data_IF_392034713374
#
_entry.id   IF_392034713374
#
_cell.length_a   1.000
_cell.length_b   1.000
_cell.length_c   1.000
_cell.angle_alpha   90.00
_cell.angle_beta   90.00
_cell.angle_gamma   90.00
#
_symmetry.space_group_name_H-M   'P 1'
#
loop_
_entity.id
_entity.type
_entity.pdbx_description
1 polymer ?
#
# COMPACT_ATOMS: atom_id res chain seq x y z
N UNK A 1 11.52 -4.68 -10.44
CA UNK A 1 10.00 -4.84 -9.75
C UNK A 1 9.21 -5.88 -10.24
N UNK A 2 9.07 -6.91 -8.98
CA UNK A 2 8.13 -7.82 -9.61
C UNK A 2 7.08 -7.59 -8.72
N UNK A 3 5.80 -7.89 -9.63
CA UNK A 3 4.16 -7.99 -8.77
C UNK A 3 3.63 -9.46 -8.86
N UNK A 4 3.42 -9.26 -7.62
CA UNK A 4 3.07 -10.97 -6.89
C UNK A 4 1.51 -10.25 -6.83
N UNK A 5 0.26 -10.72 -7.73
CA UNK A 5 -1.37 -10.55 -6.80
C UNK A 5 -1.58 -11.49 -5.63
N UNK A 6 -2.86 -11.01 -4.89
CA UNK A 6 -2.83 -11.35 -3.65
C UNK A 6 -4.05 -12.37 -4.17
N UNK A 7 -4.79 -12.91 -3.12
CA UNK A 7 -6.16 -13.21 -3.15
C UNK A 7 -7.22 -12.44 -3.67
N UNK A 8 -6.97 -11.09 -3.39
CA UNK A 8 -8.03 -10.26 -4.50
C UNK A 8 -6.82 -9.15 -5.02
N UNK A 9 -7.54 -9.90 -6.52
CA UNK A 9 -5.97 -9.40 -7.82
C UNK A 9 -5.79 -8.36 -8.12
N UNK A 10 -6.79 -7.48 -7.22
CA UNK A 10 -6.53 -5.76 -7.27
C UNK A 10 -5.36 -5.41 -6.72
N UNK A 11 -5.09 -5.79 -5.44
CA UNK A 11 -4.21 -5.64 -4.10
C UNK A 11 -3.16 -6.63 -5.00
N UNK A 12 -1.70 -5.79 -4.93
CA UNK A 12 -0.50 -7.00 -5.82
C UNK A 12 0.65 -6.26 -4.64
N UNK A 13 1.17 -7.35 -4.12
CA UNK A 13 2.52 -7.12 -3.59
C UNK A 13 3.36 -6.68 -4.70
N UNK A 14 4.78 -5.92 -4.19
CA UNK A 14 5.71 -5.26 -5.31
C UNK A 14 6.85 -5.92 -4.11
N UNK A 15 7.78 -6.66 -4.80
CA UNK A 15 9.17 -6.84 -4.59
C UNK A 15 10.33 -6.43 -5.41
N UNK A 16 10.64 -5.15 -4.89
CA UNK A 16 12.06 -4.45 -5.75
C UNK A 16 13.17 -4.89 -5.74
N UNK A 17 12.89 -4.78 -6.89
CA UNK A 17 14.79 -5.28 -7.30
C UNK A 17 15.69 -4.54 -6.29
N UNK A 18 16.61 -5.20 -5.31
CA UNK A 18 17.70 -4.63 -4.41
C UNK A 18 18.96 -5.12 -4.96
N UNK A 19 19.84 -3.87 -5.04
CA UNK A 19 21.43 -4.49 -5.54
C UNK A 19 22.21 -4.11 -4.17
N UNK A 20 22.71 -5.15 -3.59
CA UNK A 20 23.67 -5.29 -2.51
C UNK A 20 25.50 -5.17 -2.70
N UNK A 21 25.97 -4.46 -2.23
CA UNK A 21 27.40 -5.14 -2.03
C UNK A 21 28.24 -4.60 -0.93
N UNK A 22 29.51 -4.70 -1.09
CA UNK A 22 30.02 -4.50 0.41
C UNK A 22 29.67 -2.53 0.89
N UNK A 23 29.62 -1.90 0.18
CA UNK A 23 28.91 -0.68 0.89
C UNK A 23 27.49 -0.57 1.34
N UNK A 24 26.72 -1.55 1.00
CA UNK A 24 25.22 -1.84 1.58
C UNK A 24 24.58 -1.96 0.66
N UNK A 25 23.36 -1.67 0.16
CA UNK A 25 22.27 -1.86 -0.77
C UNK A 25 21.74 -0.73 -1.47
N UNK A 26 21.11 -0.88 -2.66
CA UNK A 26 20.52 0.05 -3.03
C UNK A 26 19.45 0.04 -4.41
N UNK A 27 18.46 0.45 -3.93
CA UNK A 27 16.96 0.18 -5.02
C UNK A 27 16.43 1.48 -5.29
N UNK A 28 15.70 1.40 -6.27
CA UNK A 28 15.14 2.27 -7.19
C UNK A 28 13.35 2.15 -5.93
N UNK A 29 13.03 2.88 -5.23
CA UNK A 29 11.80 2.28 -4.34
C UNK A 29 10.65 2.95 -4.90
N UNK A 30 10.77 3.64 -6.08
CA UNK A 30 9.56 3.87 -7.11
C UNK A 30 10.07 4.43 -8.56
N UNK A 31 9.35 3.91 -9.65
CA UNK A 31 9.27 4.71 -10.81
C UNK A 31 7.49 4.49 -11.82
N UNK A 32 7.38 5.51 -12.23
CA UNK A 32 5.89 4.96 -12.02
C UNK A 32 6.15 4.40 -13.62
N UNK A 33 6.91 4.32 -14.08
CA UNK A 33 7.06 3.58 -15.90
C UNK A 33 6.66 2.92 -15.95
N UNK A 34 7.55 1.74 -14.95
CA UNK A 34 7.74 0.62 -14.80
C UNK A 34 6.39 -0.04 -13.72
N UNK A 35 5.85 0.62 -12.87
CA UNK A 35 4.38 0.38 -12.29
C UNK A 35 3.62 0.52 -12.99
N UNK A 36 3.34 1.26 -13.85
CA UNK A 36 1.81 1.00 -15.13
C UNK A 36 2.38 0.34 -16.13
N UNK A 37 3.76 -0.20 -16.21
CA UNK A 37 3.70 -1.23 -17.26
C UNK A 37 3.71 -2.70 -16.88
N UNK A 38 4.20 -2.79 -15.12
CA UNK A 38 3.84 -4.01 -14.94
C UNK A 38 2.21 -4.95 -14.55
N UNK A 39 1.35 -3.21 -13.73
CA UNK A 39 0.31 -3.34 -13.83
C UNK A 39 -0.34 -3.79 -15.23
N UNK A 40 -0.31 -3.09 -16.11
CA UNK A 40 -0.47 -3.67 -17.46
C UNK A 40 -0.27 -4.96 -17.86
N UNK A 41 0.66 -5.66 -17.45
CA UNK A 41 0.99 -7.06 -17.89
C UNK A 41 0.16 -7.58 -17.43
N UNK A 42 -0.41 -7.54 -16.12
CA UNK A 42 -1.49 -8.30 -15.24
C UNK A 42 -2.92 -8.05 -15.76
N UNK A 43 -2.72 -7.01 -16.57
CA UNK A 43 -4.64 -6.67 -16.99
C UNK A 43 -5.12 -6.00 -15.79
N UNK A 44 -4.56 -5.02 -15.16
CA UNK A 44 -4.63 -4.36 -14.02
C UNK A 44 -4.88 -3.00 -14.47
N UNK A 45 -5.83 -1.77 -13.78
CA UNK A 45 -6.19 -0.43 -14.33
C UNK A 45 -4.60 -0.02 -14.27
N UNK A 46 -4.17 1.19 -14.65
CA UNK A 46 -3.60 2.19 -14.44
C UNK A 46 -3.68 2.78 -13.62
N UNK A 47 -2.96 2.94 -12.24
CA UNK A 47 -3.66 4.23 -11.57
C UNK A 47 -3.42 5.56 -12.28
N UNK A 48 -4.22 6.78 -11.24
CA UNK A 48 -3.68 8.25 -11.53
C UNK A 48 -2.64 8.31 -11.04
N UNK A 49 -2.01 9.56 -11.39
CA UNK A 49 -0.49 9.53 -10.52
C UNK A 49 -0.74 10.12 -9.03
N UNK A 50 -0.01 9.81 -8.54
CA UNK A 50 0.28 9.68 -6.80
C UNK A 50 0.77 11.57 -6.64
N UNK A 51 0.26 12.04 -5.49
CA UNK A 51 0.27 13.53 -5.86
C UNK A 51 0.67 13.85 -4.22
N UNK A 52 0.69 12.83 -3.66
CA UNK A 52 1.20 13.07 -1.58
C UNK A 52 1.48 11.88 -1.07
N UNK A 53 2.95 11.96 -0.56
CA UNK A 53 3.49 11.61 0.29
C UNK A 53 3.30 11.80 1.57
N UNK A 54 2.87 10.36 2.45
CA UNK A 54 2.76 10.35 4.25
C UNK A 54 4.08 9.69 4.48
N UNK A 55 4.25 10.14 5.90
CA UNK A 55 4.75 9.34 6.78
C UNK A 55 4.62 9.33 8.12
N UNK A 56 4.56 8.06 8.74
CA UNK A 56 4.09 7.72 10.24
C UNK A 56 4.80 7.04 10.52
N UNK A 57 5.16 7.06 12.36
CA UNK A 57 5.72 6.48 13.46
C UNK A 57 4.84 5.62 14.06
N UNK A 58 4.97 4.80 14.58
CA UNK A 58 4.30 3.65 15.24
C UNK A 58 4.98 3.16 16.49
N UNK A 59 4.42 3.12 17.51
CA UNK A 59 5.12 2.09 18.34
C UNK A 59 3.93 0.73 18.33
N UNK A 60 4.97 -0.53 19.04
CA UNK A 60 4.51 -1.80 18.42
C UNK A 60 2.88 -2.24 19.49
N UNK A 61 2.30 -2.60 18.08
CA UNK A 61 0.67 -2.80 19.10
C UNK A 61 -0.02 -1.80 18.71
N UNK A 62 0.73 -0.70 17.86
CA UNK A 62 -0.38 0.53 17.61
C UNK A 62 -1.49 0.27 15.76
N UNK A 63 -2.54 0.59 16.16
CA UNK A 63 -3.61 0.02 14.90
C UNK A 63 -3.93 1.48 14.08
N UNK A 64 -3.82 1.97 13.28
CA UNK A 64 -4.69 2.58 12.47
C UNK A 64 -5.09 2.31 11.04
N UNK A 65 -6.53 2.80 11.22
CA UNK A 65 -7.78 2.19 10.25
C UNK A 65 -8.56 1.48 11.08
N UNK A 66 -9.73 1.24 9.90
CA UNK A 66 -9.62 0.93 8.67
C UNK A 66 -10.48 2.69 7.62
N UNK A 67 -9.28 3.02 7.00
CA UNK A 67 -9.80 4.25 6.38
C UNK A 67 -9.57 4.37 4.72
N UNK A 68 -10.59 5.18 4.52
CA UNK A 68 -11.10 5.35 3.29
C UNK A 68 -11.55 6.73 3.01
N UNK A 69 -11.18 7.34 1.82
CA UNK A 69 -11.95 8.46 0.96
C UNK A 69 -12.51 8.24 -0.19
N UNK A 70 -14.51 8.72 0.33
CA UNK A 70 -15.21 8.75 -0.79
C UNK A 70 -14.75 9.83 -2.07
N UNK A 71 -15.70 9.13 -3.09
CA UNK A 71 -15.60 10.28 -3.91
C UNK A 71 -15.81 11.38 -3.64
N UNK A 72 -15.74 13.16 -4.20
CA UNK A 72 -14.82 13.11 -5.33
C UNK A 72 -13.18 12.62 -5.11
N UNK A 73 -12.85 12.28 -4.04
CA UNK A 73 -11.05 11.96 -3.57
C UNK A 73 -10.69 10.91 -3.00
N UNK A 74 -11.08 9.77 -3.60
CA UNK A 74 -10.27 8.35 -3.63
C UNK A 74 -9.07 7.89 -3.64
N UNK A 75 -8.64 7.44 -2.49
CA UNK A 75 -7.13 7.10 -2.74
C UNK A 75 -6.56 6.26 -3.14
N UNK A 76 -6.10 5.69 -4.13
CA UNK A 76 -4.99 4.07 -4.21
C UNK A 76 -3.85 4.63 -3.20
N UNK A 77 -3.10 3.88 -2.73
CA UNK A 77 -1.61 3.94 -2.02
C UNK A 77 -0.95 2.87 -2.00
N UNK A 78 0.18 3.24 -2.40
CA UNK A 78 0.76 2.49 -2.50
C UNK A 78 2.49 2.06 -1.59
N UNK A 79 2.61 1.50 -0.61
CA UNK A 79 2.73 1.74 1.31
C UNK A 79 4.27 0.72 1.30
N UNK A 80 4.70 1.07 2.06
CA UNK A 80 6.04 0.41 2.31
C UNK A 80 6.40 0.44 3.92
N UNK A 81 7.18 -0.35 4.33
CA UNK A 81 7.80 -0.50 5.91
C UNK A 81 9.29 0.02 5.53
N UNK A 82 9.77 1.28 6.48
CA UNK A 82 11.41 1.80 6.39
C UNK A 82 12.14 1.27 7.55
N UNK A 83 11.41 0.71 8.77
CA UNK A 83 11.59 1.13 9.64
C UNK A 83 10.54 -0.17 10.51
N UNK A 84 11.37 -1.54 11.61
CA UNK A 84 10.56 -2.42 11.97
C UNK A 84 9.31 -2.96 10.47
N UNK A 85 8.41 -3.34 11.15
CA UNK A 85 7.11 -4.61 10.76
C UNK A 85 5.91 -3.87 11.14
N UNK A 86 4.98 -4.12 9.80
CA UNK A 86 3.62 -3.71 10.41
C UNK A 86 3.02 -5.26 9.48
N UNK A 87 1.95 -5.10 9.84
CA UNK A 87 0.67 -6.16 9.33
C UNK A 87 -0.48 -5.09 8.48
N UNK A 88 0.19 -4.99 7.25
CA UNK A 88 -0.83 -4.14 6.56
C UNK A 88 -2.17 -4.88 6.25
N UNK A 89 -2.87 -4.27 6.10
CA UNK A 89 -4.64 -4.67 5.74
C UNK A 89 -5.71 -3.92 4.73
N UNK A 90 -6.04 -4.74 3.70
CA UNK A 90 -6.91 -4.08 2.89
C UNK A 90 -7.96 -4.61 2.54
N UNK A 91 -9.36 -4.04 2.80
CA UNK A 91 -10.41 -4.55 2.77
C UNK A 91 -11.50 -4.04 1.30
N UNK A 92 -12.17 -4.96 0.38
CA UNK A 92 -12.65 -4.47 -0.40
C UNK A 92 -13.79 -4.11 -0.20
N UNK A 93 -13.88 -2.94 -0.19
CA UNK A 93 -15.65 -2.00 -0.01
C UNK A 93 -15.99 -1.45 -1.07
N UNK A 94 -15.97 -1.67 -2.18
CA UNK A 94 -15.80 -1.93 -4.03
C UNK A 94 -17.62 -2.19 -3.96
N UNK A 95 -18.92 -1.70 -4.07
CA UNK A 95 -20.11 -1.49 -5.04
C UNK A 95 -19.81 -2.63 -5.99
N UNK A 96 -20.56 -3.31 -6.04
CA UNK A 96 -20.47 -4.77 -7.18
C UNK A 96 -19.21 -5.11 -7.59
N UNK A 97 -18.84 -5.26 -6.51
CA UNK A 97 -17.05 -6.15 -6.76
C UNK A 97 -17.26 -7.51 -6.71
N UNK A 98 -16.56 -8.30 -7.31
CA UNK A 98 -16.78 -9.88 -7.26
C UNK A 98 -16.25 -10.44 -5.29
N UNK A 99 -15.35 -9.81 -5.14
CA UNK A 99 -14.84 -9.25 -4.22
C UNK A 99 -15.03 -8.97 -3.00
N UNK A 100 -15.90 -8.16 -2.82
CA UNK A 100 -16.80 -7.46 -1.80
C UNK A 100 -16.79 -7.71 -0.70
N UNK A 101 -16.47 -7.31 0.65
CA UNK A 101 -16.17 -7.90 1.94
C UNK A 101 -14.94 -8.66 2.07
N UNK A 102 -14.22 -8.75 1.33
CA UNK A 102 -13.05 -9.76 1.71
C UNK A 102 -11.87 -8.89 1.76
N UNK A 103 -10.95 -9.36 1.92
CA UNK A 103 -9.62 -8.81 3.11
C UNK A 103 -8.42 -10.05 2.43
N UNK A 104 -7.37 -8.80 2.48
CA UNK A 104 -5.63 -9.11 2.49
C UNK A 104 -5.08 -8.51 3.47
N UNK A 105 -3.71 -9.17 4.37
CA UNK A 105 -3.10 -9.24 5.14
C UNK A 105 -1.82 -9.44 4.90
N UNK A 106 -1.05 -8.68 4.56
CA UNK A 106 0.47 -8.57 3.95
C UNK A 106 1.61 -8.15 5.00
N UNK A 107 2.82 -9.04 5.74
CA UNK A 107 3.59 -8.63 6.59
C UNK A 107 4.65 -7.89 5.60
N UNK A 108 4.72 -6.29 6.11
CA UNK A 108 5.61 -5.55 5.58
C UNK A 108 7.12 -4.96 6.70
N UNK A 109 8.03 -5.39 6.05
CA UNK A 109 9.28 -5.03 6.58
C UNK A 109 10.71 -4.56 6.06
N UNK A 110 11.15 -3.67 6.95
CA UNK A 110 12.23 -3.25 6.73
C UNK A 110 13.40 -4.14 5.54
N UNK A 111 13.15 -5.23 6.50
CA UNK A 111 14.02 -6.55 5.73
C UNK A 111 13.54 -6.96 4.69
N UNK A 112 12.17 -7.20 4.89
CA UNK A 112 11.53 -8.03 2.99
C UNK A 112 11.13 -6.92 1.89
N UNK A 113 11.02 -5.54 2.35
CA UNK A 113 11.30 -4.39 1.82
C UNK A 113 10.24 -4.82 0.36
N UNK A 114 8.90 -5.62 0.81
CA UNK A 114 7.90 -5.55 0.38
C UNK A 114 7.13 -4.51 -0.01
N UNK A 115 5.98 -4.01 -0.89
CA UNK A 115 5.38 -2.55 -0.73
C UNK A 115 3.67 -3.40 -1.06
N UNK A 116 3.04 -3.03 -0.92
CA UNK A 116 1.67 -3.17 -1.46
C UNK A 116 0.61 -1.97 -2.04
N UNK A 117 0.39 -2.54 -3.47
CA UNK A 117 -0.22 -1.41 -4.40
C UNK A 117 -1.88 -2.28 -3.74
N UNK A 118 -2.70 -0.98 -3.03
CA UNK A 118 -3.78 -0.69 -2.77
C UNK A 118 -4.59 0.52 -3.30
N UNK A 119 -5.48 0.06 -4.58
CA UNK A 119 -6.35 0.32 -5.02
C UNK A 119 -7.54 1.27 -4.82
N UNK A 120 -7.96 2.35 -5.44
CA UNK A 120 -8.97 3.15 -5.25
C UNK A 120 -10.15 2.47 -4.78
N UNK A 121 -10.65 2.35 -3.87
CA UNK A 121 -12.26 1.78 -3.83
C UNK A 121 -11.66 0.92 -2.36
N UNK A 122 -10.52 0.56 -1.99
CA UNK A 122 -10.63 0.00 -0.57
C UNK A 122 -10.61 0.48 0.44
N UNK A 123 -10.97 -0.56 1.69
CA UNK A 123 -9.65 0.45 2.92
C UNK A 123 -9.04 -0.28 3.29
N UNK A 124 -8.52 0.58 4.07
CA UNK A 124 -6.62 -0.15 4.56
C UNK A 124 -6.78 0.91 6.09
N UNK A 125 -5.68 -0.23 6.89
CA UNK A 125 -5.18 -0.13 7.96
C UNK A 125 -3.96 -1.01 7.97
N UNK A 126 -3.16 -0.66 8.98
CA UNK A 126 -1.95 -1.30 9.78
C UNK A 126 -1.98 -1.75 11.20
N UNK A 127 -1.30 -2.55 11.36
CA UNK A 127 -0.46 -2.68 12.91
C UNK A 127 0.50 -2.67 12.78
N UNK A 128 1.17 -1.88 13.38
CA UNK A 128 2.39 -2.43 13.77
C UNK A 128 3.25 -3.23 14.81
N UNK A 129 3.99 -4.04 14.10
CA UNK A 129 4.24 -5.00 15.10
C UNK A 129 5.28 -5.39 15.44
N UNK A 130 6.59 -4.04 15.30
CA UNK A 130 7.64 -3.81 16.15
C UNK A 130 7.58 -2.63 16.83
N UNK A 131 8.51 -1.86 17.84
CA UNK A 131 8.46 -0.36 18.14
C UNK A 131 9.07 0.15 17.75
N UNK A 132 8.85 1.56 17.38
CA UNK A 132 9.57 2.60 16.00
C UNK A 132 9.30 1.95 14.74
N UNK A 133 8.24 1.33 14.39
CA UNK A 133 7.67 1.40 13.09
C UNK A 133 7.59 2.54 12.43
N UNK A 134 8.14 2.70 11.44
CA UNK A 134 8.39 4.00 10.20
C UNK A 134 7.26 3.21 9.11
N UNK A 135 6.12 3.87 8.72
CA UNK A 135 5.19 3.19 7.53
C UNK A 135 5.29 4.59 6.37
N UNK A 136 5.42 4.47 5.32
CA UNK A 136 5.37 5.14 4.25
C UNK A 136 4.63 4.83 3.23
N UNK A 137 3.80 5.54 2.91
CA UNK A 137 2.53 5.64 1.95
C UNK A 137 2.00 6.89 0.74
N UNK A 138 2.47 6.53 -0.84
CA UNK A 138 1.87 7.91 -2.14
C UNK A 138 0.25 7.24 -1.99
N UNK A 139 0.44 8.67 -2.02
CA UNK A 139 -1.26 8.41 -2.66
C UNK A 139 -1.76 8.83 -3.82
N UNK A 140 -2.96 8.60 -4.76
CA UNK A 140 -3.31 9.06 -6.04
C UNK A 140 -4.04 10.36 -5.92
N UNK A 141 -4.42 10.82 -4.30
CA UNK A 141 -5.69 12.09 -4.65
C UNK A 141 -5.16 12.33 -2.42
N UNK A 142 -5.31 13.83 -2.65
CA UNK A 142 -4.90 14.79 -1.54
C UNK A 142 -6.12 14.35 -0.29
N UNK A 143 -5.80 14.37 0.96
CA UNK A 143 -6.22 14.23 1.55
C UNK A 143 -7.65 15.20 1.89
N UNK A 144 -8.66 14.69 1.99
CA UNK A 144 -9.94 15.07 1.98
C UNK A 144 -10.55 14.92 3.46
N UNK A 145 -10.48 15.73 4.19
CA UNK A 145 -11.04 15.64 5.73
C UNK A 145 -13.13 14.86 6.03
N UNK A 146 -13.37 15.95 4.50
CA UNK A 146 -15.12 15.79 4.46
C UNK A 146 -15.24 14.69 3.74
N UNK A 147 -13.90 13.65 3.17
CA UNK A 147 -14.04 12.39 2.06
C UNK A 147 -13.73 11.11 3.27
N UNK A 148 -13.00 11.40 4.44
CA UNK A 148 -12.30 10.17 4.90
C UNK A 148 -13.85 9.92 6.20
N UNK A 149 -13.87 8.73 5.96
CA UNK A 149 -14.14 7.41 6.57
C UNK A 149 -13.34 6.33 7.50
N UNK A 150 -14.19 5.71 8.52
CA UNK A 150 -13.18 4.99 9.11
C UNK A 150 -14.34 3.70 9.56
N UNK A 151 -13.74 2.26 9.22
CA UNK A 151 -14.09 1.37 9.84
C UNK A 151 -13.79 0.64 11.08
N UNK A 152 -14.29 -0.31 11.58
CA UNK A 152 -14.04 -0.71 12.91
C UNK A 152 -13.70 -2.52 12.41
#
# INVERSE_FOLDING_TARGET
MKLVQTAIPDVVVIEPAVFADSRGWFMESFNEQRFHAELAKLGLPVPRAFVQDNHSFSHKGVLRGLHYQLPPHPQGKLVRVVRGAALDVAVDIRKGSPTLGQWVAVELTATNQRMLWIPEGFAHGFMALEDSTEFLYKTTDYYAKDCERCIA
#
